data_IF_115352820161
#
_entry.id   IF_115352820161
#
_cell.length_a   1.000
_cell.length_b   1.000
_cell.length_c   1.000
_cell.angle_alpha   90.00
_cell.angle_beta   90.00
_cell.angle_gamma   90.00
#
_symmetry.space_group_name_H-M   'P 1'
#
loop_
_entity.id
_entity.type
_entity.pdbx_description
1 polymer ?
#
# COMPACT_ATOMS: atom_id res chain seq x y z
N UNK A 1 17.44 -11.86 -25.17
CA UNK A 1 17.19 -11.10 -23.59
C UNK A 1 15.37 -10.56 -23.69
N UNK A 2 15.36 -11.04 -25.30
CA UNK A 2 13.40 -10.67 -25.24
C UNK A 2 12.51 -11.59 -24.52
N UNK A 3 12.98 -12.95 -24.78
CA UNK A 3 12.47 -13.78 -24.27
C UNK A 3 12.32 -14.74 -23.34
N UNK A 4 13.31 -14.07 -22.08
CA UNK A 4 13.07 -14.41 -20.64
C UNK A 4 12.35 -12.65 -19.95
N UNK A 5 11.98 -11.71 -20.67
CA UNK A 5 11.57 -10.55 -20.29
C UNK A 5 9.81 -11.31 -20.70
N UNK A 6 9.24 -12.45 -21.49
CA UNK A 6 7.63 -12.69 -21.36
C UNK A 6 7.86 -13.57 -20.49
N UNK A 7 8.19 -14.32 -20.10
CA UNK A 7 7.70 -15.90 -19.21
C UNK A 7 7.71 -15.22 -17.94
N UNK A 8 8.50 -14.27 -17.43
CA UNK A 8 7.65 -13.59 -16.30
C UNK A 8 6.68 -12.88 -16.21
N UNK A 9 6.08 -12.55 -16.82
CA UNK A 9 4.88 -11.80 -16.99
C UNK A 9 3.52 -12.40 -17.19
N UNK A 10 3.92 -14.14 -17.86
CA UNK A 10 2.64 -14.89 -18.14
C UNK A 10 2.20 -15.59 -16.71
N UNK A 11 3.23 -15.79 -15.53
CA UNK A 11 3.17 -16.07 -14.42
C UNK A 11 2.16 -15.60 -13.45
N UNK A 12 2.12 -14.37 -13.39
CA UNK A 12 1.59 -13.54 -12.14
C UNK A 12 0.51 -13.05 -13.25
N UNK A 13 0.41 -12.79 -14.77
CA UNK A 13 -0.26 -12.32 -15.32
C UNK A 13 -1.83 -13.63 -14.98
N UNK A 14 -2.06 -14.76 -14.99
CA UNK A 14 -2.75 -16.00 -15.10
C UNK A 14 -3.91 -15.76 -14.71
N UNK A 15 -3.96 -15.44 -13.06
CA UNK A 15 -5.39 -15.24 -12.51
C UNK A 15 -5.97 -14.17 -11.87
N UNK A 16 -5.80 -12.79 -12.99
CA UNK A 16 -6.54 -11.68 -12.84
C UNK A 16 -7.38 -11.29 -14.15
N UNK A 17 -8.72 -11.69 -13.74
CA UNK A 17 -9.33 -11.37 -14.85
C UNK A 17 -9.21 -9.71 -15.01
N UNK A 18 -9.28 -9.44 -16.56
CA UNK A 18 -9.37 -8.27 -17.13
C UNK A 18 -10.31 -7.42 -16.57
N UNK A 19 -10.00 -6.26 -16.16
CA UNK A 19 -10.89 -5.30 -16.20
C UNK A 19 -10.21 -4.01 -15.15
N UNK A 20 -9.70 -2.79 -15.39
CA UNK A 20 -9.61 -1.92 -15.71
C UNK A 20 -9.81 -1.09 -14.30
N UNK A 21 -7.97 -1.12 -13.47
CA UNK A 21 -7.96 0.02 -12.45
C UNK A 21 -6.22 -0.81 -12.33
N UNK A 22 -5.03 -0.59 -12.97
CA UNK A 22 -3.92 -0.91 -12.63
C UNK A 22 -3.35 -1.78 -13.94
N UNK A 23 -3.82 -2.12 -14.80
CA UNK A 23 -2.73 -2.79 -15.69
C UNK A 23 -1.73 -2.17 -15.74
N UNK A 24 -0.51 -3.43 -16.38
CA UNK A 24 1.04 -3.30 -16.96
C UNK A 24 0.88 -2.36 -17.29
N UNK A 25 0.04 -1.99 -18.17
CA UNK A 25 0.75 -0.55 -19.07
C UNK A 25 0.60 0.57 -18.72
N UNK A 26 -0.09 0.74 -17.39
CA UNK A 26 0.15 2.21 -16.22
C UNK A 26 1.18 2.59 -15.67
N UNK A 27 2.10 1.51 -15.22
CA UNK A 27 2.96 1.22 -14.57
C UNK A 27 4.35 1.07 -15.12
N UNK A 28 4.43 0.59 -16.17
CA UNK A 28 5.76 0.10 -17.14
C UNK A 28 7.04 1.39 -17.05
N UNK A 29 5.95 2.65 -17.28
CA UNK A 29 7.22 3.90 -17.24
C UNK A 29 7.90 3.66 -15.77
N UNK A 30 7.57 3.53 -14.87
CA UNK A 30 7.98 3.30 -13.68
C UNK A 30 9.27 2.13 -13.55
N UNK A 31 8.46 1.14 -14.33
CA UNK A 31 9.62 -0.06 -14.04
C UNK A 31 10.46 0.04 -14.56
N UNK A 32 10.31 0.65 -16.02
CA UNK A 32 11.39 0.82 -17.09
C UNK A 32 12.44 1.66 -16.28
N UNK A 33 11.98 2.64 -15.66
CA UNK A 33 13.09 3.96 -15.27
C UNK A 33 13.73 3.38 -14.78
N UNK A 34 13.64 2.67 -13.11
CA UNK A 34 14.49 1.60 -12.22
C UNK A 34 15.05 0.78 -12.60
N UNK A 35 14.50 0.25 -13.90
CA UNK A 35 15.68 -0.97 -14.31
C UNK A 35 16.26 -0.59 -14.96
N UNK A 36 16.56 0.41 -15.89
CA UNK A 36 18.00 1.26 -16.24
C UNK A 36 18.37 1.77 -15.13
N UNK A 37 18.41 2.21 -14.17
CA UNK A 37 19.52 2.32 -13.21
C UNK A 37 19.68 0.89 -11.63
N UNK A 38 19.53 0.01 -12.55
CA UNK A 38 19.81 -1.35 -12.50
C UNK A 38 19.02 -1.79 -11.11
N UNK A 39 18.12 -1.19 -11.05
CA UNK A 39 16.92 -2.41 -10.10
C UNK A 39 16.24 -3.16 -10.62
N UNK A 40 16.08 -4.19 -9.53
CA UNK A 40 14.91 -4.84 -10.17
C UNK A 40 13.26 -4.64 -9.53
N UNK A 41 12.52 -4.13 -10.42
CA UNK A 41 11.22 -3.92 -10.24
C UNK A 41 10.68 -4.93 -10.22
N UNK A 42 8.99 -4.68 -9.22
CA UNK A 42 8.11 -6.15 -9.04
C UNK A 42 7.12 -4.85 -8.81
N UNK A 43 6.21 -4.70 -10.29
CA UNK A 43 4.99 -4.28 -10.67
C UNK A 43 4.04 -5.54 -9.90
N UNK A 44 3.15 -4.95 -8.51
CA UNK A 44 2.52 -6.23 -8.18
C UNK A 44 0.76 -5.58 -8.46
N UNK A 45 0.21 -6.67 -9.08
CA UNK A 45 -1.24 -6.16 -8.45
C UNK A 45 -1.99 -7.03 -7.07
N UNK A 46 -3.25 -6.65 -6.96
CA UNK A 46 -4.09 -7.33 -5.99
C UNK A 46 -5.39 -7.08 -5.72
N UNK A 47 -6.15 -7.89 -5.29
CA UNK A 47 -7.59 -8.16 -5.12
C UNK A 47 -8.46 -6.37 -4.90
N UNK A 48 -9.29 -6.65 -6.37
CA UNK A 48 -10.51 -5.04 -6.38
C UNK A 48 -11.35 -5.47 -5.98
N UNK A 49 -11.87 -4.33 -4.95
CA UNK A 49 -13.06 -4.51 -4.28
C UNK A 49 -13.75 -3.82 -5.42
N UNK A 50 -15.13 -5.10 -5.98
CA UNK A 50 -16.13 -4.98 -7.18
C UNK A 50 -16.81 -3.19 -7.12
N UNK A 51 -16.76 -2.72 -7.91
CA UNK A 51 -17.18 -1.14 -7.61
C UNK A 51 -18.16 -1.40 -8.74
N UNK A 52 -19.39 -1.55 -9.19
CA UNK A 52 -20.14 -1.02 -10.53
C UNK A 52 -21.08 0.63 -10.10
N UNK A 53 -20.60 1.56 -11.21
CA UNK A 53 -21.49 2.78 -11.15
C UNK A 53 -22.08 3.18 -11.01
N UNK A 54 -23.31 2.23 -11.52
CA UNK A 54 -24.79 2.15 -11.38
C UNK A 54 -25.27 1.18 -10.49
N UNK A 55 -24.65 0.28 -9.76
CA UNK A 55 -25.01 -0.15 -8.21
C UNK A 55 -26.07 0.60 -7.46
N UNK A 56 -27.52 0.63 -7.64
CA UNK A 56 -28.28 1.16 -6.55
C UNK A 56 -28.65 0.42 -4.68
N UNK A 57 -28.00 -0.69 -4.41
CA UNK A 57 -28.35 -1.05 -3.85
C UNK A 57 -27.40 -1.78 -2.82
N UNK A 58 -27.55 -1.96 -1.52
CA UNK A 58 -26.00 -2.33 -0.47
C UNK A 58 -26.25 -3.84 -0.19
N UNK A 59 -27.49 -4.58 -0.88
CA UNK A 59 -27.76 -5.75 -1.06
C UNK A 59 -26.28 -6.18 -1.98
N UNK A 60 -25.79 -5.88 -2.54
CA UNK A 60 -24.18 -6.08 -3.42
C UNK A 60 -23.56 -5.93 -3.06
N UNK A 61 -23.68 -5.25 -2.06
CA UNK A 61 -22.15 -5.17 -1.10
C UNK A 61 -21.96 -5.61 -0.18
N UNK A 62 -23.07 -6.73 0.26
CA UNK A 62 -22.33 -7.40 1.09
C UNK A 62 -22.25 -8.77 0.29
N UNK A 63 -22.65 -8.98 -1.06
CA UNK A 63 -22.08 -10.02 -1.66
C UNK A 63 -20.42 -9.95 -2.06
N UNK A 64 -19.58 -8.81 -1.73
CA UNK A 64 -18.30 -8.94 -2.30
C UNK A 64 -17.59 -9.63 -1.20
N UNK A 65 -16.50 -10.89 -1.84
CA UNK A 65 -15.60 -11.77 -1.19
C UNK A 65 -14.88 -10.73 -0.52
N UNK A 66 -14.37 -9.84 -1.31
CA UNK A 66 -12.92 -8.79 -1.01
C UNK A 66 -13.29 -7.52 -0.14
N UNK A 67 -13.13 -7.89 1.38
CA UNK A 67 -12.65 -6.85 2.31
C UNK A 67 -11.34 -6.70 2.93
N UNK A 68 -11.28 -5.57 3.90
CA UNK A 68 -10.55 -6.00 4.96
C UNK A 68 -10.03 -6.98 5.46
N UNK A 69 -9.04 -7.54 5.53
CA UNK A 69 -7.53 -6.92 5.36
C UNK A 69 -6.89 -7.53 3.72
N UNK A 70 -7.67 -8.18 2.66
CA UNK A 70 -7.59 -8.62 1.91
C UNK A 70 -6.55 -7.83 1.15
N UNK A 71 -6.45 -6.40 0.41
CA UNK A 71 -5.32 -6.28 -0.33
C UNK A 71 -3.74 -6.06 0.73
N UNK A 72 -4.16 -5.73 2.02
CA UNK A 72 -2.99 -5.58 2.71
C UNK A 72 -2.24 -7.40 3.11
N UNK A 73 -3.30 -8.30 2.80
CA UNK A 73 -2.80 -9.74 2.29
C UNK A 73 -2.33 -10.25 1.19
N UNK A 74 -2.93 -9.77 -0.01
CA UNK A 74 -1.92 -9.61 -1.02
C UNK A 74 -0.36 -9.13 -1.32
N UNK A 75 -0.62 -7.57 -0.52
CA UNK A 75 1.23 -6.87 -0.44
C UNK A 75 1.88 -7.81 0.37
N UNK A 76 1.40 -8.70 0.93
CA UNK A 76 2.36 -9.99 1.97
C UNK A 76 2.36 -11.14 0.95
N UNK A 77 1.55 -11.65 0.64
CA UNK A 77 1.95 -12.38 -0.68
C UNK A 77 2.83 -12.17 -1.58
N UNK A 78 2.70 -10.65 -2.36
CA UNK A 78 3.92 -10.45 -2.28
C UNK A 78 4.95 -10.16 -2.12
N UNK A 79 5.25 -9.64 -0.98
CA UNK A 79 6.77 -9.39 -0.11
C UNK A 79 7.42 -11.27 0.00
N UNK A 80 6.50 -12.32 0.45
CA UNK A 80 6.88 -13.13 0.34
C UNK A 80 7.38 -14.00 -0.72
N UNK A 81 6.65 -13.59 -2.24
CA UNK A 81 7.22 -14.12 -3.02
C UNK A 81 8.21 -13.42 -3.46
N UNK A 82 8.83 -12.21 -3.23
CA UNK A 82 10.34 -11.65 -3.50
C UNK A 82 11.04 -12.26 -2.68
N UNK A 83 10.79 -12.62 -1.39
CA UNK A 83 11.78 -13.07 -0.65
C UNK A 83 12.03 -14.74 -1.03
N UNK A 84 11.37 -15.04 -1.27
CA UNK A 84 11.14 -16.52 -1.82
C UNK A 84 12.28 -16.49 -3.32
N UNK A 85 12.46 -15.56 -4.46
CA UNK A 85 12.28 -15.79 -5.60
C UNK A 85 13.56 -14.64 -5.56
N UNK A 86 13.68 -13.43 -5.66
CA UNK A 86 14.40 -12.62 -6.17
C UNK A 86 15.63 -12.54 -6.27
N UNK A 87 16.10 -13.76 -5.29
CA UNK A 87 17.91 -13.69 -5.39
C UNK A 87 18.25 -14.84 -6.80
N UNK A 88 16.98 -15.34 -7.19
CA UNK A 88 17.23 -15.59 -8.11
C UNK A 88 18.39 -15.11 -9.78
N UNK A 89 18.79 -16.19 -10.76
CA UNK A 89 19.68 -15.23 -11.69
C UNK A 89 18.48 -14.94 -12.52
N UNK A 90 17.46 -15.84 -12.59
CA UNK A 90 16.16 -15.72 -13.79
C UNK A 90 16.15 -14.30 -13.11
N UNK A 91 15.84 -13.67 -12.10
CA UNK A 91 15.50 -12.00 -11.89
C UNK A 91 16.59 -11.03 -11.65
N UNK A 92 17.83 -11.05 -11.96
CA UNK A 92 18.70 -10.35 -11.61
C UNK A 92 19.55 -10.59 -10.68
N UNK A 93 19.53 -11.45 -9.72
CA UNK A 93 20.02 -11.72 -8.50
C UNK A 93 19.50 -10.89 -7.53
N UNK A 94 18.50 -10.08 -7.22
CA UNK A 94 18.31 -9.50 -6.51
C UNK A 94 18.59 -9.42 -4.95
N UNK A 95 18.91 -8.47 -4.14
CA UNK A 95 18.93 -8.50 -2.05
C UNK A 95 17.77 -8.59 -1.84
N UNK A 96 17.49 -9.72 -0.83
CA UNK A 96 15.85 -9.86 -0.28
C UNK A 96 16.18 -8.89 0.86
N UNK A 97 17.30 -8.55 1.29
CA UNK A 97 17.45 -7.13 2.29
C UNK A 97 17.33 -5.55 1.93
N UNK A 98 17.13 -5.65 0.91
CA UNK A 98 17.31 -4.52 -0.48
C UNK A 98 16.22 -4.43 -0.93
N UNK A 99 14.87 -4.39 -0.12
CA UNK A 99 13.56 -4.28 -0.42
C UNK A 99 13.27 -2.77 -0.33
N UNK A 100 12.55 -1.84 -1.26
CA UNK A 100 11.71 -0.89 -0.98
C UNK A 100 10.47 -0.52 -1.58
N UNK A 101 9.31 -0.79 -0.53
CA UNK A 101 8.33 -0.89 -0.89
C UNK A 101 7.61 0.70 -1.49
N UNK A 102 7.20 1.07 -2.58
CA UNK A 102 6.83 1.86 -3.48
C UNK A 102 5.36 1.94 -3.36
N UNK A 103 4.51 2.85 -2.82
CA UNK A 103 2.84 2.87 -2.92
C UNK A 103 2.54 4.54 -3.28
N UNK A 104 0.94 4.28 -4.47
CA UNK A 104 0.89 5.49 -4.95
C UNK A 104 -0.61 5.40 -4.45
N UNK A 105 -1.20 6.32 -4.01
CA UNK A 105 -2.85 6.28 -3.61
C UNK A 105 -3.00 5.17 -2.99
N UNK A 106 -4.18 4.47 -3.26
CA UNK A 106 -4.69 3.01 -2.70
C UNK A 106 -3.61 1.96 -2.64
N UNK A 107 -2.87 1.92 -3.63
CA UNK A 107 -1.86 1.08 -3.02
C UNK A 107 -0.74 1.33 -2.13
N UNK A 108 -0.55 2.55 -2.08
CA UNK A 108 0.35 2.70 -0.76
C UNK A 108 -0.71 2.26 0.44
N UNK A 109 -1.37 2.84 0.79
CA UNK A 109 -2.75 2.45 1.79
C UNK A 109 -2.64 1.02 2.27
N UNK A 110 -2.56 -0.18 1.30
CA UNK A 110 -2.50 -1.53 1.59
C UNK A 110 -1.27 -1.96 1.84
N UNK A 111 0.29 -1.10 1.69
CA UNK A 111 1.40 -1.40 2.08
C UNK A 111 1.38 -0.53 3.38
N UNK A 112 0.91 0.76 3.52
CA UNK A 112 0.51 0.64 5.04
C UNK A 112 -0.08 -0.39 6.31
N UNK A 113 -1.26 -0.99 5.48
CA UNK A 113 -2.05 -1.79 6.37
C UNK A 113 -1.10 -3.46 6.46
N UNK A 114 -0.54 -3.19 5.74
CA UNK A 114 0.39 -4.61 5.54
C UNK A 114 1.23 -4.23 6.33
N UNK A 115 2.35 -3.56 6.40
CA UNK A 115 3.24 -3.21 7.43
C UNK A 115 2.84 -2.62 8.77
N UNK A 116 1.43 -2.17 9.29
CA UNK A 116 1.25 -2.02 10.55
C UNK A 116 0.36 -2.79 11.03
N UNK A 117 -0.21 -4.26 10.24
CA UNK A 117 -0.86 -5.40 10.32
C UNK A 117 -0.73 -5.60 12.59
N UNK A 118 0.04 -5.11 12.96
CA UNK A 118 0.19 -5.96 14.55
C UNK A 118 -0.78 -4.37 15.13
N UNK A 119 -0.96 -3.17 14.65
CA UNK A 119 -1.52 -2.50 15.29
C UNK A 119 -3.20 -2.84 15.18
N UNK A 120 -3.95 -3.74 14.48
CA UNK A 120 -5.05 -4.44 15.01
C UNK A 120 -4.98 -5.94 15.90
N UNK A 121 -5.82 -5.74 16.62
CA UNK A 121 -6.05 -6.59 17.40
C UNK A 121 -6.84 -7.80 17.15
N UNK A 122 -7.31 -7.67 16.06
CA UNK A 122 -8.31 -9.08 15.18
C UNK A 122 -7.28 -9.66 14.43
N UNK A 123 -5.65 -8.95 14.15
CA UNK A 123 -5.16 -9.74 13.24
C UNK A 123 -4.18 -10.49 14.27
N UNK A 124 -4.34 -11.53 13.91
CA UNK A 124 -2.99 -12.51 14.34
C UNK A 124 -1.82 -12.14 13.75
N UNK A 125 -0.99 -11.61 13.84
CA UNK A 125 0.67 -11.50 13.85
C UNK A 125 1.82 -12.38 14.25
N UNK A 126 1.95 -13.48 13.13
CA UNK A 126 2.85 -14.22 13.66
C UNK A 126 4.51 -14.29 13.38
N UNK A 127 4.91 -13.18 12.49
CA UNK A 127 5.89 -12.50 12.32
C UNK A 127 5.95 -11.03 12.49
N UNK A 128 7.44 -10.68 12.54
CA UNK A 128 8.20 -9.16 12.58
C UNK A 128 6.99 -8.74 11.63
N UNK A 129 6.35 -7.08 12.22
CA UNK A 129 5.76 -6.21 10.78
C UNK A 129 6.88 -6.13 9.55
N UNK A 130 8.09 -5.66 9.82
CA UNK A 130 8.78 -5.65 8.71
C UNK A 130 9.32 -7.77 7.78
N UNK A 131 9.39 -8.28 8.56
CA UNK A 131 9.28 -9.08 7.71
C UNK A 131 8.37 -10.22 6.57
N UNK A 132 8.68 -10.93 5.34
CA UNK A 132 10.12 -10.24 5.10
C UNK A 132 10.73 -8.98 4.90
N UNK A 133 12.17 -9.05 5.07
CA UNK A 133 12.96 -7.44 5.22
C UNK A 133 12.51 -6.54 4.11
N UNK A 134 11.97 -5.19 4.96
CA UNK A 134 11.94 -4.04 3.75
C UNK A 134 12.87 -2.51 4.68
N UNK A 135 13.77 -2.43 3.58
CA UNK A 135 15.01 -1.35 3.78
C UNK A 135 14.55 -0.21 3.50
N UNK A 136 13.18 0.09 3.43
CA UNK A 136 12.35 1.40 3.49
C UNK A 136 11.17 1.68 2.61
N UNK A 137 10.39 2.60 3.05
CA UNK A 137 9.39 2.50 2.50
C UNK A 137 8.60 3.66 1.76
N UNK A 138 8.26 4.32 0.24
CA UNK A 138 7.76 5.49 -0.36
C UNK A 138 6.45 5.39 -0.49
N UNK A 139 5.37 6.19 0.08
CA UNK A 139 4.24 6.46 -0.02
C UNK A 139 3.89 7.94 -0.94
N UNK A 140 3.27 7.61 -2.01
CA UNK A 140 2.83 8.89 -2.75
C UNK A 140 1.69 9.03 -2.86
N UNK A 141 1.39 10.17 -2.62
CA UNK A 141 -0.16 10.60 -2.32
C UNK A 141 -1.29 9.36 -2.05
N UNK A 142 -0.96 8.66 -0.36
CA UNK A 142 -1.59 7.94 0.02
C UNK A 142 -2.78 8.35 1.28
N UNK A 143 -3.94 8.25 0.62
CA UNK A 143 -5.12 8.37 1.78
C UNK A 143 -4.81 7.87 3.02
N UNK A 144 -4.32 8.12 4.05
CA UNK A 144 -4.08 7.49 5.22
C UNK A 144 -5.46 7.35 6.32
N UNK A 145 -6.30 8.27 5.51
CA UNK A 145 -7.31 8.43 6.17
C UNK A 145 -8.54 8.40 5.23
N UNK A 146 -9.84 9.02 5.67
CA UNK A 146 -11.08 8.72 4.57
C UNK A 146 -12.10 9.99 5.07
N UNK A 147 -12.77 10.59 4.34
CA UNK A 147 -13.96 11.28 4.26
C UNK A 147 -14.90 10.57 3.90
N UNK A 148 -15.81 10.61 5.30
CA UNK A 148 -16.72 10.03 5.11
C UNK A 148 -17.92 11.18 4.69
N UNK A 149 -17.47 12.31 4.40
CA UNK A 149 -18.66 13.14 3.64
C UNK A 149 -19.14 13.00 2.58
N UNK A 150 -18.08 12.09 1.84
CA UNK A 150 -18.45 12.09 0.36
C UNK A 150 -19.69 10.71 0.42
N UNK A 151 -20.53 11.04 -0.49
CA UNK A 151 -21.35 9.47 -0.57
C UNK A 151 -20.44 8.61 -1.63
N UNK A 152 -20.14 8.53 -2.34
CA UNK A 152 -19.03 7.88 -2.92
C UNK A 152 -18.06 6.97 -1.90
N UNK A 153 -17.41 7.74 -0.76
CA UNK A 153 -17.02 7.25 0.31
C UNK A 153 -17.39 6.48 1.13
N UNK A 154 -18.88 6.60 1.41
CA UNK A 154 -19.17 5.67 2.41
C UNK A 154 -19.45 4.42 1.54
N UNK A 155 -20.37 4.38 0.24
CA UNK A 155 -20.39 2.87 -0.74
C UNK A 155 -18.78 2.41 -0.36
N UNK A 156 -17.74 2.99 -0.97
CA UNK A 156 -16.64 2.12 -0.79
C UNK A 156 -16.39 1.43 0.53
N UNK A 157 -16.34 2.49 1.71
CA UNK A 157 -15.78 1.90 2.94
C UNK A 157 -16.61 0.85 3.39
N UNK A 158 -18.13 1.22 3.38
CA UNK A 158 -19.43 -0.35 3.24
C UNK A 158 -19.14 -1.43 2.22
N UNK A 159 -18.52 -1.55 1.80
CA UNK A 159 -17.91 -2.50 0.40
C UNK A 159 -16.47 -3.52 0.99
N UNK A 160 -15.83 -2.33 1.77
CA UNK A 160 -14.54 -3.10 1.90
C UNK A 160 -14.32 -3.45 3.51
N UNK A 161 -14.93 -2.34 4.63
CA UNK A 161 -14.73 -2.84 5.61
C UNK A 161 -16.16 -3.41 6.34
N UNK A 162 -17.23 -3.50 5.33
CA UNK A 162 -18.61 -3.87 5.98
C UNK A 162 -19.15 -2.85 7.03
N UNK A 163 -18.98 -1.40 6.72
CA UNK A 163 -19.44 -0.13 7.51
C UNK A 163 -18.47 0.90 7.20
N UNK A 164 -19.48 1.86 7.16
CA UNK A 164 -18.99 3.19 6.77
C UNK A 164 -18.49 4.19 8.17
N UNK A 165 -19.09 3.28 9.42
CA UNK A 165 -19.01 3.81 10.67
C UNK A 165 -17.64 3.80 10.87
N UNK A 166 -16.95 5.39 11.57
CA UNK A 166 -15.45 5.52 11.84
C UNK A 166 -14.87 4.59 13.16
N UNK A 167 -15.63 3.96 13.74
CA UNK A 167 -15.01 3.25 15.09
C UNK A 167 -15.09 1.95 14.49
N UNK A 168 -15.76 1.22 13.12
CA UNK A 168 -15.35 0.03 12.21
C UNK A 168 -14.16 0.24 11.48
N UNK A 169 -13.77 1.37 10.40
CA UNK A 169 -13.07 1.14 9.73
C UNK A 169 -11.81 2.12 9.99
N UNK A 170 -11.93 3.25 10.82
CA UNK A 170 -10.70 3.70 11.54
C UNK A 170 -9.89 3.43 12.08
N UNK A 171 -9.84 2.50 13.15
CA UNK A 171 -9.27 1.48 13.79
C UNK A 171 -8.38 0.68 12.42
N UNK A 172 -9.13 0.00 11.41
CA UNK A 172 -8.34 -0.44 10.39
C UNK A 172 -7.87 0.25 9.22
N UNK A 173 -7.95 1.57 9.04
CA UNK A 173 -6.97 2.28 8.26
C UNK A 173 -5.63 2.40 8.50
N UNK A 174 -5.06 2.51 7.27
CA UNK A 174 -3.48 2.92 7.65
C UNK A 174 -3.30 3.59 8.96
N UNK A 175 -3.55 4.47 8.81
CA UNK A 175 -3.17 5.84 10.11
C UNK A 175 -3.52 4.88 11.00
N UNK A 176 -5.33 4.30 11.30
CA UNK A 176 -5.51 3.92 12.79
C UNK A 176 -4.74 2.65 13.02
N UNK A 177 -3.94 1.95 11.91
CA UNK A 177 -3.14 0.76 12.62
C UNK A 177 -1.63 1.32 12.95
N UNK A 178 -1.08 2.50 12.48
CA UNK A 178 -0.16 2.65 12.92
C UNK A 178 0.03 3.47 14.18
N UNK A 179 -1.21 4.12 14.79
CA UNK A 179 -1.45 4.97 15.95
C UNK A 179 -1.69 3.59 16.85
N UNK A 180 -2.14 2.32 16.53
CA UNK A 180 -2.13 1.31 17.48
C UNK A 180 -1.24 -0.01 17.48
N UNK A 181 0.04 0.70 16.78
CA UNK A 181 1.20 -0.60 16.89
C UNK A 181 1.65 -0.25 18.37
N UNK A 182 2.20 -1.55 18.53
CA UNK A 182 2.80 -1.75 19.96
C UNK A 182 4.38 -0.68 20.21
N UNK A 183 4.56 -0.78 20.83
CA UNK A 183 5.96 0.52 20.96
C UNK A 183 6.82 -0.09 20.82
N UNK A 184 7.22 -1.41 21.20
CA UNK A 184 8.22 -2.67 20.59
C UNK A 184 7.91 -2.70 18.83
N UNK A 185 7.02 -2.01 18.20
CA UNK A 185 6.94 -2.60 16.89
C UNK A 185 8.37 -1.68 16.34
N UNK A 186 8.89 -2.51 15.33
CA UNK A 186 9.45 -2.27 14.24
C UNK A 186 9.75 -1.27 13.40
N UNK A 187 8.37 -1.51 13.05
CA UNK A 187 7.55 -0.21 12.33
C UNK A 187 7.70 1.24 12.80
N UNK A 188 7.68 1.32 13.92
CA UNK A 188 8.39 2.32 14.42
C UNK A 188 9.72 2.90 14.21
N UNK A 189 10.41 2.09 14.23
CA UNK A 189 11.67 2.40 14.50
C UNK A 189 12.32 3.10 12.75
N UNK A 190 12.44 4.43 12.84
CA UNK A 190 12.92 5.10 11.45
C UNK A 190 14.07 4.96 11.22
N UNK A 191 14.96 4.51 11.92
CA UNK A 191 16.29 3.59 11.21
C UNK A 191 16.08 2.15 10.82
N UNK A 192 15.51 1.71 11.17
CA UNK A 192 15.07 -0.03 10.59
C UNK A 192 13.93 0.32 9.75
N UNK A 193 13.07 1.33 9.42
CA UNK A 193 12.07 1.69 8.09
C UNK A 193 12.00 3.01 7.82
N UNK A 194 13.15 2.84 7.04
CA UNK A 194 13.01 4.66 6.75
C UNK A 194 11.45 4.84 6.02
N UNK A 195 11.05 5.66 6.20
CA UNK A 195 9.95 6.87 5.63
C UNK A 195 9.72 7.81 4.61
N UNK A 196 9.47 7.47 3.04
CA UNK A 196 8.99 8.94 2.66
C UNK A 196 7.48 9.28 2.69
N UNK A 197 7.58 10.12 2.71
CA UNK A 197 5.79 10.41 2.38
C UNK A 197 5.82 11.76 1.13
N UNK A 198 5.41 11.48 0.38
CA UNK A 198 5.24 12.69 -1.01
C UNK A 198 3.90 12.78 -1.12
N UNK A 199 3.50 14.12 -1.43
CA UNK A 199 2.15 14.52 -1.90
C UNK A 199 2.59 15.55 -2.72
N UNK A 200 1.29 16.25 -3.44
CA UNK A 200 1.52 16.99 -4.88
C UNK A 200 0.69 18.36 -4.28
N UNK A 201 1.35 19.52 -5.12
CA UNK A 201 0.84 20.66 -4.77
C UNK A 201 -1.22 20.79 -4.83
N UNK A 202 -1.53 20.09 -5.77
CA UNK A 202 -2.82 20.52 -6.86
C UNK A 202 -3.37 18.46 -6.14
N UNK A 203 -3.44 18.27 -4.91
CA UNK A 203 -4.04 17.10 -4.42
C UNK A 203 -5.30 16.94 -3.90
N UNK A 204 -5.84 16.39 -3.77
CA UNK A 204 -7.16 15.70 -3.11
C UNK A 204 -7.17 16.03 -1.89
N UNK A 205 -7.76 16.85 -1.22
CA UNK A 205 -8.36 17.11 0.07
C UNK A 205 -8.31 15.74 1.04
N UNK A 206 -8.87 14.72 0.45
CA UNK A 206 -8.55 13.76 1.62
C UNK A 206 -7.11 13.18 1.95
N UNK A 207 -6.34 13.03 0.87
CA UNK A 207 -4.89 12.40 0.77
C UNK A 207 -3.76 13.61 1.40
N UNK A 208 -4.52 14.96 1.37
CA UNK A 208 -3.13 15.66 1.71
C UNK A 208 -3.71 15.58 2.93
N UNK A 209 -5.34 15.87 3.56
CA UNK A 209 -5.40 15.83 5.30
C UNK A 209 -4.72 14.06 5.86
N UNK A 210 -5.21 13.38 5.20
CA UNK A 210 -4.54 11.79 5.50
C UNK A 210 -3.28 12.26 5.91
N UNK A 211 -2.37 12.31 4.55
CA UNK A 211 -0.65 12.46 4.57
C UNK A 211 -0.20 13.43 5.91
N UNK A 212 -0.91 14.61 6.78
CA UNK A 212 -0.76 15.40 7.40
C UNK A 212 -1.15 14.98 8.77
N UNK A 213 -1.91 13.83 9.02
CA UNK A 213 -2.56 13.33 9.73
C UNK A 213 -1.63 12.09 10.51
N UNK A 214 -1.12 11.35 9.21
CA UNK A 214 0.02 10.28 9.56
C UNK A 214 1.57 10.85 9.83
N UNK A 215 1.97 12.13 9.29
CA UNK A 215 2.84 12.69 9.80
C UNK A 215 2.65 12.93 11.29
N UNK A 216 1.88 13.93 11.72
CA UNK A 216 1.43 14.09 12.70
C UNK A 216 1.58 12.85 14.27
N UNK A 217 0.97 11.68 13.58
CA UNK A 217 1.23 10.40 14.42
C UNK A 217 2.87 9.39 14.15
N UNK A 218 3.48 9.81 13.04
CA UNK A 218 4.61 9.55 13.24
C UNK A 218 5.53 9.97 13.89
N UNK A 219 5.79 11.35 13.82
CA UNK A 219 6.04 12.28 14.61
C UNK A 219 6.64 11.45 16.08
N UNK A 220 4.55 11.74 16.89
CA UNK A 220 4.96 11.48 17.74
C UNK A 220 5.12 10.29 18.37
N UNK A 221 4.81 8.57 17.81
CA UNK A 221 5.45 7.56 17.69
C UNK A 221 6.64 6.79 17.27
N UNK A 222 7.32 7.86 15.98
CA UNK A 222 8.28 6.83 16.00
C UNK A 222 9.92 6.86 16.60
N UNK A 223 10.34 6.55 16.77
CA UNK A 223 11.83 5.60 17.32
C UNK A 223 13.19 5.97 15.98
N UNK A 224 14.36 6.51 16.89
CA UNK A 224 14.96 7.18 18.37
C UNK A 224 13.32 8.64 18.03
N UNK A 225 13.54 8.89 19.05
CA UNK A 225 12.69 10.31 19.37
C UNK A 225 13.19 11.00 18.41
N UNK A 226 12.40 11.96 18.10
CA UNK A 226 13.21 13.41 17.30
C UNK A 226 13.29 12.76 16.09
N UNK A 227 13.12 11.68 15.67
CA UNK A 227 13.21 11.40 14.13
C UNK A 227 11.37 11.57 13.48
N UNK A 228 11.70 11.54 12.03
CA UNK A 228 10.56 11.68 11.12
C UNK A 228 10.65 11.07 9.66
N UNK A 229 9.57 11.30 9.03
CA UNK A 229 9.74 10.62 8.01
C UNK A 229 9.65 11.81 6.66
N UNK A 230 10.62 11.58 5.97
CA UNK A 230 10.71 12.86 4.69
C UNK A 230 9.68 13.28 4.16
N UNK A 231 8.97 14.19 4.12
CA UNK A 231 7.83 14.98 3.84
C UNK A 231 8.14 15.71 2.36
N UNK A 232 7.22 15.53 1.43
CA UNK A 232 8.03 16.38 0.40
C UNK A 232 6.45 16.62 -0.43
N UNK A 233 6.36 18.20 -0.68
CA UNK A 233 5.16 19.04 -1.31
C UNK A 233 5.98 18.68 -2.88
N UNK A 234 5.10 17.88 -4.27
CA UNK A 234 5.69 18.20 -5.33
C UNK A 234 5.09 19.28 -5.93
N UNK A 235 5.51 20.58 -6.17
CA UNK A 235 5.23 21.14 -7.08
C UNK A 235 5.28 20.82 -8.42
N UNK A 236 4.16 21.63 -9.05
CA UNK A 236 3.37 21.33 -10.29
C UNK A 236 3.14 19.91 -10.54
N UNK A 237 2.59 19.35 -9.51
CA UNK A 237 2.23 17.69 -9.79
C UNK A 237 0.91 17.92 -9.42
N UNK A 238 -0.34 16.88 -9.78
CA UNK A 238 -1.30 16.15 -8.75
C UNK A 238 -1.77 14.78 -8.91
N UNK A 239 -2.88 14.49 -8.47
CA UNK A 239 -3.14 13.27 -8.31
C UNK A 239 -3.01 12.18 -9.01
N UNK A 240 -3.20 12.56 -10.33
CA UNK A 240 -3.63 11.75 -11.32
C UNK A 240 -4.93 12.64 -12.21
N UNK A 241 -5.32 13.89 -12.64
CA UNK A 241 -5.27 14.03 -13.87
C UNK A 241 -4.96 15.17 -13.71
#
# INVERSE_FOLDING_TARGET
MEAAYNEVYEKIALNTDRFNLGDEEYWGNIGNYFAQQGIIVVIANHQLVPYKKDEVSSKEAEQTTIKYPAGADDVQLVREWIYKNISSPKFGNGSVDKVVLFGHSSGGAHIAMNLYAAGDPERTVTRSDIFPPVAGVIYLSVPFWYDRTRPIRQKILQRYYGSDAEDVWGPRSSLGLFKSLPKDSPALDAIKLPTYVGTVKWEVKEAFDGAIAFLNAYRERAQPAGTNAIFHVLDKHNHLR
#
